data_IF_689168583774
#
_entry.id   IF_689168583774
#
_cell.length_a   1.000
_cell.length_b   1.000
_cell.length_c   1.000
_cell.angle_alpha   90.00
_cell.angle_beta   90.00
_cell.angle_gamma   90.00
#
_symmetry.space_group_name_H-M   'P 1'
#
loop_
_entity.id
_entity.type
_entity.pdbx_description
1 polymer ?
#
# COMPACT_ATOMS: atom_id res chain seq x y z
N UNK A 1 -25.88 -4.57 34.37
CA UNK A 1 -27.03 -3.71 33.63
C UNK A 1 -26.30 -2.81 32.84
N UNK A 2 -25.04 -2.12 33.31
CA UNK A 2 -24.69 -0.76 32.24
C UNK A 2 -24.10 -1.05 30.83
N UNK A 3 -23.61 -2.38 30.87
CA UNK A 3 -23.46 -3.53 29.71
C UNK A 3 -24.45 -3.59 28.21
N UNK A 4 -25.25 -4.23 29.16
CA UNK A 4 -26.99 -4.65 28.32
C UNK A 4 -27.25 -3.36 27.75
N UNK A 5 -27.63 -1.88 28.26
CA UNK A 5 -28.11 -0.74 28.33
C UNK A 5 -27.41 -0.19 26.96
N UNK A 6 -25.69 -0.70 27.03
CA UNK A 6 -25.13 0.28 25.88
C UNK A 6 -25.37 -0.51 24.50
N UNK A 7 -25.12 -2.06 24.49
CA UNK A 7 -25.38 -2.88 23.57
C UNK A 7 -27.05 -2.50 22.59
N UNK A 8 -27.94 -2.74 23.77
CA UNK A 8 -29.43 -2.60 23.39
C UNK A 8 -29.24 -0.90 22.75
N UNK A 9 -28.99 -0.50 23.10
CA UNK A 9 -28.66 1.15 22.70
C UNK A 9 -27.98 1.15 20.97
N UNK A 10 -26.90 0.54 20.71
CA UNK A 10 -26.14 0.22 19.23
C UNK A 10 -27.13 -0.53 18.69
N UNK A 11 -27.99 -1.41 19.02
CA UNK A 11 -28.49 -2.54 18.06
C UNK A 11 -29.74 -1.27 17.64
N UNK A 12 -30.46 -0.41 18.19
CA UNK A 12 -31.53 0.19 17.88
C UNK A 12 -31.27 1.44 16.82
N UNK A 13 -29.68 1.97 17.07
CA UNK A 13 -29.55 2.89 16.64
C UNK A 13 -28.71 2.66 14.94
N UNK A 14 -28.62 1.63 15.38
CA UNK A 14 -28.55 0.43 13.38
C UNK A 14 -29.34 0.14 13.08
N UNK A 15 -30.63 0.00 13.55
CA UNK A 15 -32.03 -0.26 12.62
C UNK A 15 -32.36 1.15 12.56
N UNK A 16 -32.40 1.98 13.03
CA UNK A 16 -32.83 3.36 12.69
C UNK A 16 -32.35 3.86 11.65
N UNK A 17 -30.92 3.66 11.15
CA UNK A 17 -30.06 3.83 9.90
C UNK A 17 -30.44 2.92 8.90
N UNK A 18 -30.96 1.61 9.11
CA UNK A 18 -31.32 0.85 7.99
C UNK A 18 -33.02 1.49 8.02
N UNK A 19 -33.70 1.86 8.68
CA UNK A 19 -35.27 2.34 7.80
C UNK A 19 -34.78 3.73 7.17
N UNK A 20 -34.08 4.64 7.77
CA UNK A 20 -33.39 5.77 6.92
C UNK A 20 -32.76 5.55 5.61
N UNK A 21 -32.18 4.09 5.29
CA UNK A 21 -31.85 3.76 4.28
C UNK A 21 -32.80 3.55 3.09
N UNK A 22 -34.16 3.26 3.63
CA UNK A 22 -35.56 2.86 2.59
C UNK A 22 -35.71 1.26 2.92
N UNK A 23 -35.19 0.88 4.48
CA UNK A 23 -36.20 -0.53 4.92
C UNK A 23 -37.06 -0.15 4.94
N UNK A 24 -38.33 -0.80 4.27
CA UNK A 24 -40.32 -0.65 4.89
C UNK A 24 -40.56 -1.12 6.15
N UNK A 25 -40.24 -1.80 6.67
CA UNK A 25 -40.18 -1.87 7.91
C UNK A 25 -40.08 -1.03 9.47
N UNK A 26 -41.18 -1.06 10.24
CA UNK A 26 -41.15 -0.37 11.58
C UNK A 26 -39.56 -0.68 12.46
N UNK A 27 -38.30 0.52 12.55
CA UNK A 27 -37.45 0.22 13.28
C UNK A 27 -37.65 -0.51 14.26
N UNK A 28 -38.77 -0.12 15.22
CA UNK A 28 -39.37 -1.35 16.50
C UNK A 28 -39.62 -2.72 16.37
N UNK A 29 -40.20 -2.95 14.96
CA UNK A 29 -40.44 -4.36 14.54
C UNK A 29 -39.06 -5.39 14.41
N UNK A 30 -38.48 -3.68 13.71
CA UNK A 30 -37.19 -5.24 13.09
C UNK A 30 -36.46 -5.24 14.33
N UNK A 31 -36.31 -3.93 15.43
CA UNK A 31 -35.58 -4.31 16.38
C UNK A 31 -36.13 -5.75 17.18
N UNK A 32 -37.60 -6.01 17.92
CA UNK A 32 -38.00 -6.94 18.64
C UNK A 32 -38.06 -8.28 17.37
N UNK A 33 -37.87 -8.18 16.38
CA UNK A 33 -37.44 -9.29 15.47
C UNK A 33 -35.77 -9.81 15.43
N UNK A 34 -35.12 -9.05 15.93
CA UNK A 34 -33.64 -9.31 15.79
C UNK A 34 -33.65 -9.52 17.16
N UNK A 35 -33.80 -8.82 18.43
CA UNK A 35 -33.67 -9.65 19.35
C UNK A 35 -34.47 -11.14 20.21
N UNK A 36 -35.67 -11.39 19.42
CA UNK A 36 -36.47 -12.77 19.51
C UNK A 36 -35.55 -13.94 18.58
N UNK A 37 -35.08 -13.18 17.15
CA UNK A 37 -34.26 -14.10 16.71
C UNK A 37 -32.58 -14.91 17.44
N UNK A 38 -32.45 -14.53 18.58
CA UNK A 38 -31.26 -14.58 19.40
C UNK A 38 -30.14 -14.37 18.37
N UNK A 39 -30.17 -13.62 17.49
CA UNK A 39 -28.63 -13.11 16.71
C UNK A 39 -28.29 -11.38 17.26
N UNK A 40 -29.21 -10.64 17.85
CA UNK A 40 -28.90 -9.87 17.62
C UNK A 40 -27.32 -9.20 18.60
N UNK A 41 -26.49 -10.20 19.16
CA UNK A 41 -25.22 -10.01 19.27
C UNK A 41 -24.25 -10.48 18.47
N UNK A 42 -24.29 -10.79 17.39
CA UNK A 42 -23.85 -11.50 16.76
C UNK A 42 -23.72 -10.60 15.28
N UNK A 43 -24.54 -9.30 15.31
CA UNK A 43 -24.34 -8.29 14.10
C UNK A 43 -23.01 -7.47 13.98
N UNK A 44 -22.44 -7.76 12.97
CA UNK A 44 -21.35 -6.99 12.28
C UNK A 44 -21.59 -5.21 11.88
N UNK A 45 -20.93 -4.88 12.71
CA UNK A 45 -20.65 -3.05 11.94
C UNK A 45 -19.84 -3.33 10.45
N UNK A 46 -20.53 -2.52 10.06
CA UNK A 46 -20.18 -2.14 8.49
C UNK A 46 -20.81 -1.24 7.54
N UNK A 47 -20.38 -1.20 6.34
CA UNK A 47 -20.96 -0.68 4.89
C UNK A 47 -21.82 -1.88 4.25
N UNK A 48 -23.23 -2.02 4.22
CA UNK A 48 -24.34 -2.84 3.79
C UNK A 48 -25.00 -1.86 2.54
N UNK A 49 -24.96 -3.06 1.19
CA UNK A 49 -26.03 -2.70 0.21
C UNK A 49 -27.30 -3.50 0.29
N UNK A 50 -28.14 -3.12 0.73
CA UNK A 50 -29.25 -3.29 1.32
C UNK A 50 -30.96 -3.87 -0.21
N UNK A 51 -30.65 -5.01 -1.16
CA UNK A 51 -31.33 -4.66 -2.04
C UNK A 51 -33.13 -4.47 -1.98
N UNK A 52 -33.63 -4.07 -2.81
CA UNK A 52 -35.20 -3.49 -2.79
C UNK A 52 -35.99 -4.70 -2.50
N UNK A 53 -36.52 -4.70 -1.52
CA UNK A 53 -37.86 -6.28 -1.13
C UNK A 53 -37.06 -7.41 -0.43
N UNK A 54 -35.52 -6.97 0.22
CA UNK A 54 -35.02 -7.86 1.04
C UNK A 54 -36.09 -7.78 2.32
N UNK A 55 -36.16 -9.48 2.66
CA UNK A 55 -36.99 -10.00 3.85
C UNK A 55 -36.09 -9.19 4.98
N UNK A 56 -36.53 -8.84 6.24
CA UNK A 56 -36.55 -9.09 7.59
C UNK A 56 -34.89 -10.24 8.27
N UNK A 57 -35.20 -11.32 7.68
CA UNK A 57 -34.33 -12.62 8.04
C UNK A 57 -33.30 -12.38 6.69
N UNK A 58 -33.37 -12.57 5.62
CA UNK A 58 -32.34 -11.95 5.13
C UNK A 58 -31.20 -10.71 4.66
N UNK A 59 -31.90 -9.61 5.63
CA UNK A 59 -31.10 -8.43 6.67
C UNK A 59 -30.15 -9.11 7.90
N UNK A 60 -31.17 -9.72 8.22
CA UNK A 60 -30.77 -10.52 10.13
C UNK A 60 -29.52 -11.14 9.22
N UNK A 61 -29.50 -11.91 8.36
CA UNK A 61 -28.31 -13.01 8.13
C UNK A 61 -27.11 -11.93 7.36
N UNK A 62 -27.49 -11.05 6.90
CA UNK A 62 -26.87 -10.24 6.12
C UNK A 62 -25.51 -9.30 6.50
N UNK A 63 -26.62 -8.57 8.18
CA UNK A 63 -25.50 -8.41 9.35
C UNK A 63 -24.98 -9.36 10.01
N UNK A 64 -25.27 -10.35 10.41
CA UNK A 64 -24.52 -10.91 11.07
C UNK A 64 -23.74 -11.83 10.33
N UNK A 65 -23.73 -12.26 9.27
CA UNK A 65 -22.45 -12.70 8.29
C UNK A 65 -21.35 -11.83 7.80
N UNK A 66 -21.64 -10.58 8.13
CA UNK A 66 -21.07 -9.21 8.01
C UNK A 66 -20.85 -9.46 6.17
N UNK A 67 -21.43 -9.54 5.56
CA UNK A 67 -22.02 -9.68 3.75
C UNK A 67 -21.43 -7.88 3.81
N UNK A 68 -20.68 -7.21 3.93
CA UNK A 68 -20.47 -5.51 3.52
C UNK A 68 -20.50 -5.93 2.16
N UNK A 69 -21.07 -4.21 1.88
CA UNK A 69 -20.62 -3.61 0.45
C UNK A 69 -19.33 -3.28 0.23
N UNK A 70 -18.25 -4.24 0.03
CA UNK A 70 -16.44 -3.99 -0.41
C UNK A 70 -16.52 -3.87 -2.35
N UNK A 71 -15.62 -2.84 -2.03
CA UNK A 71 -14.93 -2.68 -3.50
C UNK A 71 -13.63 -2.97 -3.13
N UNK A 72 -13.01 -2.79 -4.27
CA UNK A 72 -11.38 -2.94 -4.52
C UNK A 72 -10.30 -2.03 -5.40
N UNK A 73 -9.32 -1.61 -4.74
CA UNK A 73 -8.42 -1.01 -5.43
C UNK A 73 -7.22 -1.17 -5.79
N UNK A 74 -6.29 -1.99 -7.05
CA UNK A 74 -5.46 -2.48 -7.58
C UNK A 74 -3.83 -1.34 -7.41
N UNK A 75 -3.10 -1.79 -6.89
CA UNK A 75 -1.92 -0.79 -6.42
C UNK A 75 -1.01 -1.76 -7.11
N UNK A 76 -0.36 -1.08 -8.34
CA UNK A 76 0.72 -1.83 -8.95
C UNK A 76 2.12 -1.82 -9.02
N UNK A 77 3.10 -2.79 -9.26
CA UNK A 77 4.16 -2.68 -8.37
C UNK A 77 4.94 -1.43 -9.55
N UNK A 78 6.44 -1.40 -9.09
CA UNK A 78 6.79 -0.69 -9.77
C UNK A 78 6.20 1.18 -10.36
N UNK A 79 5.05 1.49 -9.33
CA UNK A 79 4.17 2.41 -9.36
C UNK A 79 5.24 3.48 -8.33
N UNK A 80 5.02 4.69 -8.81
CA UNK A 80 5.78 5.94 -7.66
C UNK A 80 4.33 6.03 -6.76
N UNK A 81 4.35 6.63 -5.24
CA UNK A 81 3.70 7.06 -4.38
C UNK A 81 2.25 8.16 -5.18
N UNK A 82 2.74 9.21 -6.21
CA UNK A 82 1.93 9.81 -6.80
C UNK A 82 1.33 9.01 -7.50
N UNK A 83 1.48 8.07 -8.25
CA UNK A 83 0.53 6.83 -8.65
C UNK A 83 -0.42 6.24 -7.97
N UNK A 84 0.15 5.65 -6.92
CA UNK A 84 -0.79 5.66 -5.67
C UNK A 84 -1.73 6.28 -5.37
N UNK A 85 -1.47 7.47 -5.05
CA UNK A 85 -2.35 8.64 -4.76
C UNK A 85 -3.82 8.89 -6.45
N UNK A 86 -3.35 8.96 -7.07
CA UNK A 86 -4.28 8.77 -8.58
C UNK A 86 -5.19 7.62 -8.68
N UNK A 87 -4.51 6.14 -8.21
CA UNK A 87 -5.45 5.33 -8.05
C UNK A 87 -6.74 5.24 -7.02
N UNK A 88 -6.22 5.66 -6.15
CA UNK A 88 -6.72 5.84 -4.82
C UNK A 88 -7.81 6.67 -5.40
N UNK A 89 -7.56 8.06 -5.57
CA UNK A 89 -8.46 9.00 -6.02
C UNK A 89 -9.64 8.47 -7.08
N UNK A 90 -9.67 7.89 -7.72
CA UNK A 90 -10.36 7.06 -8.84
C UNK A 90 -10.94 5.60 -8.21
N UNK A 91 -10.48 5.39 -6.78
CA UNK A 91 -11.40 4.02 -6.31
C UNK A 91 -12.71 4.59 -6.32
N UNK A 92 -13.56 3.98 -6.63
CA UNK A 92 -15.21 3.87 -6.41
C UNK A 92 -15.48 3.70 -4.73
N UNK A 93 -16.46 4.73 -4.83
CA UNK A 93 -16.86 4.60 -3.40
C UNK A 93 -15.94 4.84 -2.17
N UNK A 94 -14.48 5.53 -2.61
CA UNK A 94 -13.83 5.80 -1.68
C UNK A 94 -13.55 7.46 -0.98
N UNK A 95 -13.24 7.18 0.25
CA UNK A 95 -13.32 8.97 0.91
C UNK A 95 -12.12 9.27 0.84
N UNK A 96 -11.80 10.46 0.04
CA UNK A 96 -10.37 10.98 -0.11
C UNK A 96 -10.48 12.32 0.82
N UNK A 97 -9.68 11.17 1.96
CA UNK A 97 -9.32 12.17 3.22
C UNK A 97 -7.92 12.58 3.19
N UNK A 98 -6.65 12.07 1.80
CA UNK A 98 -5.86 12.33 1.78
C UNK A 98 -6.02 13.85 1.18
N UNK A 99 -6.90 13.94 0.30
CA UNK A 99 -6.85 15.29 -0.58
C UNK A 99 -6.36 16.62 -0.30
N UNK A 100 -5.35 17.18 -0.55
CA UNK A 100 -4.99 18.32 -0.52
C UNK A 100 -3.59 18.06 0.39
N UNK A 101 -3.34 17.18 1.25
CA UNK A 101 -2.76 16.77 1.85
C UNK A 101 -1.19 16.43 1.33
N UNK A 102 -0.03 16.53 1.56
CA UNK A 102 1.22 16.47 1.36
C UNK A 102 1.96 15.36 2.05
N UNK A 103 2.46 14.51 1.02
CA UNK A 103 3.23 13.21 1.71
C UNK A 103 3.68 12.56 3.00
N UNK A 104 4.42 13.76 3.43
CA UNK A 104 4.88 14.03 4.72
C UNK A 104 3.64 13.82 5.39
N UNK A 105 2.60 14.90 5.18
CA UNK A 105 1.56 14.96 5.99
C UNK A 105 0.70 13.30 6.30
N UNK A 106 0.74 12.63 4.85
CA UNK A 106 0.15 11.38 4.98
C UNK A 106 1.03 10.39 5.93
N UNK A 107 1.94 10.35 5.73
CA UNK A 107 3.10 9.91 6.97
C UNK A 107 2.68 9.83 8.61
N UNK A 108 2.89 10.84 8.77
CA UNK A 108 2.05 11.45 10.07
C UNK A 108 0.91 11.26 10.29
N UNK A 109 -0.14 11.05 9.56
CA UNK A 109 -1.44 10.68 9.77
C UNK A 109 -1.42 8.85 9.93
N UNK A 110 0.00 8.37 9.46
CA UNK A 110 0.04 6.69 9.10
C UNK A 110 0.79 6.40 10.96
N UNK A 111 1.23 7.41 11.41
CA UNK A 111 2.01 7.05 12.56
C UNK A 111 3.45 6.95 12.26
N UNK A 112 3.68 7.26 11.37
CA UNK A 112 5.52 7.31 10.70
C UNK A 112 6.30 8.66 9.70
N UNK A 113 5.94 9.57 10.93
CA UNK A 113 6.63 10.49 10.91
C UNK A 113 7.85 10.89 10.52
N UNK A 114 8.64 12.11 9.82
CA UNK A 114 9.85 12.02 8.96
C UNK A 114 9.91 11.15 8.31
N UNK A 115 9.21 10.45 7.72
CA UNK A 115 9.64 8.99 6.71
C UNK A 115 8.73 10.03 5.38
N UNK A 116 9.73 9.56 4.20
CA UNK A 116 9.17 9.57 2.97
C UNK A 116 8.47 8.56 2.30
N UNK A 117 7.46 8.59 2.03
CA UNK A 117 6.28 7.82 1.48
C UNK A 117 6.60 7.13 0.50
N UNK A 118 7.52 7.20 -0.30
CA UNK A 118 7.72 6.80 -1.60
C UNK A 118 8.63 5.09 -1.00
N UNK A 119 7.88 4.26 -1.80
CA UNK A 119 8.74 2.94 -1.66
C UNK A 119 8.25 1.90 -0.02
N UNK A 120 7.26 2.85 0.45
CA UNK A 120 6.43 2.38 1.41
C UNK A 120 5.35 1.81 1.65
N UNK A 121 4.41 1.26 0.19
CA UNK A 121 3.11 0.70 0.30
C UNK A 121 3.45 -0.34 -0.60
N UNK A 122 3.25 -1.36 0.06
CA UNK A 122 3.28 -2.73 -0.84
C UNK A 122 2.18 -2.40 -2.22
N UNK A 123 2.99 -2.85 -3.29
CA UNK A 123 1.72 -3.26 -4.12
C UNK A 123 0.80 -4.07 -3.77
N UNK A 124 -0.40 -4.26 -4.05
CA UNK A 124 -1.74 -5.80 -4.15
C UNK A 124 -2.41 -4.84 -4.62
N UNK A 125 -3.78 -5.66 -4.20
CA UNK A 125 -5.05 -5.51 -4.70
C UNK A 125 -5.84 -4.89 -3.18
N UNK A 126 -5.90 -4.52 -2.74
CA UNK A 126 -6.29 -4.00 -1.39
C UNK A 126 -8.19 -4.30 -1.45
N UNK A 127 -9.12 -4.63 -0.65
CA UNK A 127 -10.42 -4.89 -0.59
C UNK A 127 -10.83 -4.11 1.04
N UNK A 128 -11.56 -3.15 0.45
CA UNK A 128 -12.49 -1.75 1.21
C UNK A 128 -13.72 -1.85 1.82
N UNK A 129 -14.33 -1.83 2.72
CA UNK A 129 -15.72 -1.80 2.75
C UNK A 129 -15.96 0.27 1.74
N UNK A 130 -17.62 -0.09 1.06
CA UNK A 130 -18.09 1.26 0.46
C UNK A 130 -17.71 2.60 1.55
N UNK A 131 -18.00 4.02 1.57
CA UNK A 131 -17.28 4.92 1.87
C UNK A 131 -16.38 4.70 3.19
N UNK A 132 -15.34 4.33 3.51
CA UNK A 132 -14.06 3.90 4.28
C UNK A 132 -12.99 4.73 3.66
N UNK A 133 -12.49 5.47 4.18
CA UNK A 133 -10.86 6.51 4.09
C UNK A 133 -10.35 5.71 2.90
N UNK A 134 -9.55 6.54 2.45
CA UNK A 134 -8.30 6.26 1.24
C UNK A 134 -6.88 5.76 2.11
N UNK A 135 -6.58 6.79 3.53
CA UNK A 135 -5.92 6.51 4.63
C UNK A 135 -6.16 4.70 5.50
N UNK A 136 -7.60 4.35 5.30
CA UNK A 136 -7.23 2.57 5.82
C UNK A 136 -7.03 1.74 5.02
N UNK A 137 -7.13 2.07 3.52
CA UNK A 137 -6.43 1.22 2.43
C UNK A 137 -4.30 1.83 2.34
N UNK A 138 -4.18 3.04 2.84
CA UNK A 138 -2.23 3.26 2.73
C UNK A 138 -2.25 2.26 4.01
N UNK A 139 -2.65 2.55 5.17
CA UNK A 139 -2.28 1.73 6.36
C UNK A 139 -1.94 0.36 5.91
N UNK A 140 -3.08 0.21 5.29
CA UNK A 140 -3.06 -1.99 4.90
C UNK A 140 -1.87 -2.00 4.52
N UNK A 141 -1.02 -1.39 3.06
CA UNK A 141 -0.13 -1.30 2.27
C UNK A 141 0.90 -0.69 2.74
N UNK A 142 0.62 -0.17 3.58
CA UNK A 142 2.29 0.23 4.60
C UNK A 142 2.59 -0.82 5.46
N UNK A 143 1.65 -1.26 6.32
CA UNK A 143 1.40 -2.62 7.33
C UNK A 143 2.27 -3.88 6.31
N UNK A 144 1.42 -3.74 5.22
CA UNK A 144 1.90 -5.03 4.59
C UNK A 144 3.46 -4.78 3.78
N UNK A 145 3.81 -3.95 3.75
CA UNK A 145 5.70 -3.45 3.63
C UNK A 145 6.31 -3.67 4.69
N UNK A 146 5.92 -3.21 5.60
CA UNK A 146 6.52 -3.39 6.92
C UNK A 146 7.30 -4.91 7.00
N UNK A 147 6.21 -5.42 7.32
CA UNK A 147 6.04 -7.01 7.40
C UNK A 147 6.82 -7.55 6.26
N UNK A 148 6.83 -7.25 5.66
CA UNK A 148 7.16 -8.22 4.22
C UNK A 148 9.12 -7.80 3.91
N UNK A 149 9.20 -6.28 4.19
CA UNK A 149 10.78 -5.62 4.54
C UNK A 149 11.67 -6.48 5.72
N UNK A 150 10.88 -6.57 7.09
CA UNK A 150 11.60 -7.35 7.73
C UNK A 150 11.66 -8.59 7.69
N UNK A 151 10.77 -9.57 7.42
CA UNK A 151 10.59 -10.56 6.82
C UNK A 151 12.26 -11.47 5.91
N UNK A 152 12.21 -10.15 5.05
CA UNK A 152 13.62 -10.47 4.18
C UNK A 152 14.90 -10.32 4.51
N UNK A 153 14.71 -9.04 5.44
CA UNK A 153 15.82 -8.46 5.95
C UNK A 153 16.04 -9.66 7.25
N UNK A 154 15.31 -10.19 7.92
CA UNK A 154 15.49 -11.17 8.60
C UNK A 154 16.57 -12.24 8.27
N UNK A 155 15.99 -12.75 6.96
CA UNK A 155 16.98 -14.04 5.99
C UNK A 155 17.66 -13.43 5.42
N UNK A 156 18.64 -11.89 5.00
CA UNK A 156 19.55 -11.71 4.48
C UNK A 156 20.97 -12.51 4.33
N UNK A 157 21.65 -12.54 3.65
CA UNK A 157 23.08 -12.96 3.37
C UNK A 157 23.60 -12.36 4.03
N UNK A 158 25.02 -12.51 4.70
CA UNK A 158 25.55 -12.45 5.81
C UNK A 158 26.50 -10.97 5.54
N UNK A 159 26.84 -11.14 4.21
CA UNK A 159 27.84 -10.65 3.33
C UNK A 159 27.29 -9.43 2.23
N UNK A 160 26.12 -9.13 2.61
CA UNK A 160 25.05 -8.21 1.97
C UNK A 160 25.69 -7.01 1.86
N UNK A 161 26.01 -5.51 1.04
CA UNK A 161 26.56 -4.77 1.30
C UNK A 161 25.50 -3.17 1.74
N UNK A 162 24.22 -4.05 2.73
CA UNK A 162 23.49 -2.92 2.99
C UNK A 162 23.42 -2.87 4.54
N UNK A 163 23.55 -1.67 5.13
CA UNK A 163 23.27 -1.92 6.65
C UNK A 163 21.98 -1.62 7.00
N UNK A 164 20.69 -1.42 6.56
CA UNK A 164 19.47 -1.45 6.99
C UNK A 164 18.07 -1.95 6.57
N UNK A 165 17.21 -2.13 6.70
CA UNK A 165 16.07 -2.23 5.76
C UNK A 165 15.49 -1.35 4.68
N UNK A 166 15.73 -0.17 5.63
CA UNK A 166 16.04 0.83 4.18
C UNK A 166 16.43 0.98 3.23
N UNK A 167 17.88 0.65 3.35
CA UNK A 167 18.90 0.38 2.39
C UNK A 167 18.54 -0.59 1.28
N UNK A 168 17.42 -1.82 1.66
CA UNK A 168 17.35 -2.56 1.24
C UNK A 168 15.92 -2.28 0.21
N UNK A 169 15.28 -1.84 0.87
CA UNK A 169 13.77 -1.62 0.42
C UNK A 169 13.95 -0.30 -0.56
N UNK A 170 15.29 0.74 -0.67
CA UNK A 170 15.87 1.70 -1.54
C UNK A 170 16.42 0.87 -3.14
N UNK A 171 17.46 -0.37 -2.38
CA UNK A 171 17.81 -1.09 -3.51
C UNK A 171 16.86 -1.98 -4.43
N UNK A 172 15.45 -2.47 -3.49
CA UNK A 172 14.41 -3.44 -4.16
C UNK A 172 13.70 -2.24 -5.28
N UNK A 173 13.32 -1.09 -4.62
CA UNK A 173 13.02 0.02 -5.79
C UNK A 173 13.38 -0.23 -7.07
N UNK A 174 14.90 0.21 -7.02
CA UNK A 174 15.90 0.41 -8.42
C UNK A 174 15.67 -1.13 -8.91
N UNK A 175 15.96 -2.18 -8.59
CA UNK A 175 15.76 -3.46 -8.83
C UNK A 175 14.29 -3.49 -9.73
N UNK A 176 13.40 -3.26 -9.05
CA UNK A 176 11.74 -3.22 -9.74
C UNK A 176 11.26 -2.24 -11.00
N UNK A 177 12.67 -1.34 -11.11
CA UNK A 177 12.69 -0.66 -12.09
C UNK A 177 13.28 -0.56 -13.20
N UNK A 178 14.52 -1.74 -13.19
CA UNK A 178 15.33 -1.89 -13.67
C UNK A 178 15.12 -2.80 -15.03
N UNK A 179 14.55 -4.05 -14.47
CA UNK A 179 13.31 -5.26 -15.00
C UNK A 179 12.05 -5.46 -14.83
N UNK A 180 11.69 -5.63 -15.85
CA UNK A 180 10.15 -6.47 -15.41
C UNK A 180 10.25 -8.03 -15.47
N UNK A 181 11.49 -8.94 -15.44
CA UNK A 181 11.25 -9.76 -16.04
C UNK A 181 11.77 -10.55 -14.24
N UNK A 182 11.15 -11.56 -13.78
CA UNK A 182 11.55 -12.06 -12.57
C UNK A 182 12.36 -12.92 -12.60
N UNK A 183 13.30 -13.37 -13.67
CA UNK A 183 14.13 -14.12 -14.09
C UNK A 183 15.49 -13.77 -13.28
N UNK A 184 15.12 -12.10 -14.19
CA UNK A 184 17.02 -11.10 -14.36
C UNK A 184 16.70 -10.38 -12.59
N UNK A 185 16.06 -10.44 -12.16
CA UNK A 185 16.38 -9.26 -10.68
C UNK A 185 17.17 -9.74 -10.26
N UNK A 186 17.73 -11.07 -9.49
CA UNK A 186 18.61 -11.62 -9.35
C UNK A 186 20.15 -11.43 -9.43
N UNK A 187 20.07 -11.14 -10.95
CA UNK A 187 21.39 -11.20 -11.79
C UNK A 187 21.78 -9.50 -11.34
N UNK A 188 20.51 -8.75 -11.63
CA UNK A 188 20.80 -7.29 -11.46
C UNK A 188 20.98 -7.18 -10.24
N UNK A 189 20.30 -7.22 -9.04
CA UNK A 189 20.59 -7.18 -7.86
C UNK A 189 21.98 -7.43 -7.25
N UNK A 190 22.66 -8.57 -7.87
CA UNK A 190 24.13 -9.24 -7.96
C UNK A 190 24.70 -7.97 -8.14
N UNK A 191 24.80 -7.16 -9.14
CA UNK A 191 24.94 -6.17 -9.88
C UNK A 191 25.78 -5.39 -9.88
N UNK A 192 24.44 -4.10 -8.90
CA UNK A 192 24.22 -3.16 -8.14
C UNK A 192 25.48 -3.81 -6.76
N UNK A 193 24.83 -4.62 -5.71
CA UNK A 193 25.58 -5.43 -4.47
C UNK A 193 26.73 -4.79 -5.07
N UNK A 194 27.41 -5.41 -5.70
CA UNK A 194 28.84 -5.42 -6.52
C UNK A 194 29.05 -4.58 -6.25
N UNK A 195 28.71 -3.49 -7.23
CA UNK A 195 28.66 -2.10 -7.44
C UNK A 195 28.97 -0.92 -5.84
N UNK A 196 28.14 -1.54 -5.00
CA UNK A 196 28.10 -0.83 -3.47
C UNK A 196 28.78 -1.20 -3.06
N UNK A 197 29.53 -2.86 -2.71
CA UNK A 197 30.73 -3.10 -2.16
C UNK A 197 32.12 -2.76 -2.72
N UNK A 198 32.03 -2.20 -3.71
CA UNK A 198 33.31 -1.62 -4.64
C UNK A 198 33.40 -0.36 -4.35
N UNK A 199 32.29 0.54 -3.96
CA UNK A 199 32.07 2.09 -4.46
C UNK A 199 31.87 2.79 -5.29
N UNK A 200 31.36 1.82 -6.34
CA UNK A 200 31.35 1.93 -7.89
C UNK A 200 29.80 2.73 -7.91
N UNK A 201 29.59 4.20 -8.27
CA UNK A 201 28.38 3.76 -9.00
C UNK A 201 27.51 3.48 -9.66
N UNK A 202 26.01 3.06 -9.21
CA UNK A 202 24.83 2.17 -9.65
C UNK A 202 24.43 2.56 -11.17
N UNK A 203 24.90 3.88 -11.50
CA UNK A 203 24.79 4.50 -12.84
C UNK A 203 23.44 3.89 -13.82
N UNK A 204 22.24 3.78 -12.79
CA UNK A 204 20.85 3.27 -13.51
C UNK A 204 19.92 4.26 -13.71
N UNK A 205 19.52 4.14 -15.37
CA UNK A 205 17.95 5.41 -15.93
C UNK A 205 17.25 5.27 -14.96
N UNK A 206 16.60 4.45 -14.31
CA UNK A 206 15.71 5.12 -13.75
C UNK A 206 15.44 5.98 -12.13
N UNK A 207 16.48 5.95 -11.73
CA UNK A 207 16.85 7.31 -11.00
C UNK A 207 16.83 8.18 -11.15
N UNK A 208 17.91 8.84 -12.85
CA UNK A 208 17.76 9.45 -13.13
C UNK A 208 16.75 10.08 -13.17
N UNK A 209 15.40 9.52 -13.99
CA UNK A 209 13.85 9.68 -14.41
C UNK A 209 13.52 9.58 -13.32
N UNK A 210 13.01 9.59 -12.06
CA UNK A 210 12.62 9.86 -11.28
C UNK A 210 13.14 10.77 -10.37
N UNK A 211 13.81 11.47 -9.86
CA UNK A 211 14.76 12.75 -10.06
C UNK A 211 14.54 13.97 -10.49
N UNK A 212 14.55 13.47 -12.05
CA UNK A 212 13.94 14.91 -12.99
C UNK A 212 12.39 14.32 -12.79
N UNK A 213 12.06 13.36 -12.39
CA UNK A 213 10.16 13.52 -12.25
C UNK A 213 10.13 14.60 -10.81
N UNK A 214 10.84 14.19 -9.92
CA UNK A 214 10.91 15.16 -8.34
C UNK A 214 10.85 16.63 -8.50
N UNK A 215 12.20 17.01 -9.43
CA UNK A 215 12.49 18.53 -9.49
C UNK A 215 11.48 19.01 -10.40
N UNK A 216 10.61 18.07 -11.46
CA UNK A 216 9.44 19.18 -12.07
C UNK A 216 7.96 18.71 -11.34
N UNK A 217 8.35 18.13 -10.20
CA UNK A 217 6.92 17.81 -10.03
C UNK A 217 5.71 17.14 -10.63
N UNK A 218 6.19 16.70 -11.67
CA UNK A 218 5.29 15.77 -12.74
C UNK A 218 5.95 14.61 -13.12
N UNK A 219 5.38 13.63 -13.73
CA UNK A 219 6.39 12.56 -14.27
C UNK A 219 6.74 12.77 -15.63
N UNK A 220 7.94 12.21 -15.55
CA UNK A 220 9.14 12.58 -16.72
C UNK A 220 8.96 12.33 -17.91
N UNK A 221 8.82 12.96 -18.91
CA UNK A 221 8.11 12.21 -20.40
C UNK A 221 9.59 12.80 -21.89
N UNK A 222 9.44 11.57 -22.16
CA UNK A 222 10.26 11.29 -23.56
C UNK A 222 11.35 10.38 -23.42
N UNK A 223 12.54 10.69 -24.04
CA UNK A 223 13.80 10.04 -23.90
C UNK A 223 14.65 10.34 -22.90
N UNK A 224 15.15 9.40 -22.15
CA UNK A 224 16.71 10.33 -21.57
C UNK A 224 17.91 10.70 -22.50
N UNK A 225 18.36 11.68 -21.79
CA UNK A 225 19.31 12.69 -22.54
C UNK A 225 20.58 12.67 -21.77
N UNK A 226 21.77 12.66 -22.66
CA UNK A 226 22.64 12.98 -21.73
C UNK A 226 23.12 14.02 -20.83
N UNK A 227 22.56 15.42 -20.51
CA UNK A 227 21.80 16.56 -19.86
C UNK A 227 21.03 15.99 -19.16
N UNK A 228 20.22 14.84 -19.05
CA UNK A 228 19.67 14.19 -17.70
C UNK A 228 20.35 13.48 -16.71
N UNK A 229 21.74 12.34 -17.74
CA UNK A 229 22.92 11.75 -16.61
C UNK A 229 23.77 12.97 -16.11
N UNK A 230 23.84 14.30 -16.80
CA UNK A 230 24.98 14.72 -16.42
C UNK A 230 23.79 15.77 -15.29
N UNK A 231 22.49 16.30 -14.99
CA UNK A 231 22.04 16.70 -14.38
C UNK A 231 22.11 16.10 -12.98
N UNK A 232 22.70 17.11 -11.64
CA UNK A 232 23.11 16.43 -10.51
C UNK A 232 21.68 16.87 -9.38
N UNK A 233 21.14 15.57 -9.29
CA UNK A 233 19.63 15.61 -8.53
C UNK A 233 20.47 14.67 -7.14
N UNK A 234 19.67 14.57 -6.34
CA UNK A 234 19.80 13.43 -5.08
C UNK A 234 19.73 12.30 -5.71
N UNK A 235 18.63 11.69 -6.36
CA UNK A 235 18.75 10.29 -6.93
C UNK A 235 19.81 9.82 -8.01
N UNK A 236 20.12 11.00 -8.90
CA UNK A 236 21.07 10.51 -9.80
C UNK A 236 22.43 9.86 -9.46
N UNK A 237 22.32 8.56 -9.81
CA UNK A 237 23.30 7.44 -9.73
C UNK A 237 24.29 7.68 -10.40
N UNK A 238 24.34 8.47 -11.80
CA UNK A 238 25.73 8.57 -12.51
C UNK A 238 26.84 9.68 -11.83
N UNK A 239 26.08 10.67 -10.95
CA UNK A 239 26.69 12.03 -10.42
C UNK A 239 26.86 11.62 -9.21
N UNK A 240 25.83 10.61 -8.48
CA UNK A 240 26.24 10.56 -6.91
C UNK A 240 26.61 8.90 -6.89
N UNK A 241 28.01 8.56 -6.31
CA UNK A 241 27.93 7.06 -5.58
C UNK A 241 26.89 6.38 -4.73
N UNK A 242 26.76 5.19 -4.37
CA UNK A 242 25.89 4.51 -3.32
C UNK A 242 24.41 4.59 -3.32
N UNK A 243 23.72 4.52 -2.81
CA UNK A 243 22.22 4.23 -3.08
C UNK A 243 21.78 5.94 -3.07
N UNK A 244 20.71 5.99 -3.51
CA UNK A 244 20.02 7.64 -3.52
C UNK A 244 19.10 7.91 -1.99
N UNK A 245 18.61 8.65 -2.03
CA UNK A 245 18.58 9.12 -0.42
C UNK A 245 17.22 8.36 0.13
N UNK A 246 15.92 7.89 -0.97
CA UNK A 246 14.83 7.60 -0.74
C UNK A 246 14.78 6.66 -1.72
N UNK A 247 13.84 5.28 -1.60
CA UNK A 247 13.13 4.52 -2.96
C UNK A 247 12.71 5.29 -3.96
N UNK A 248 12.37 4.73 -5.36
CA UNK A 248 12.01 5.54 -6.39
C UNK A 248 10.42 4.62 -6.90
N UNK A 249 10.14 3.88 -6.50
CA UNK A 249 8.89 2.95 -6.53
C UNK A 249 8.64 2.16 -5.58
N UNK A 250 7.31 2.04 -5.48
CA UNK A 250 6.80 0.59 -5.16
C UNK A 250 7.36 -0.85 -5.20
N UNK A 251 8.29 -1.12 -4.42
CA UNK A 251 8.62 -2.86 -4.86
C UNK A 251 7.70 -3.68 -4.77
N UNK A 252 7.40 -4.89 -5.55
CA UNK A 252 6.87 -6.12 -5.46
C UNK A 252 7.69 -7.67 -4.70
N UNK A 253 6.84 -8.58 -4.52
CA UNK A 253 7.44 -9.23 -3.67
C UNK A 253 9.11 -9.57 -3.59
N UNK A 254 9.15 -9.66 -5.34
CA UNK A 254 10.27 -10.54 -5.70
C UNK A 254 11.48 -9.87 -5.87
N UNK A 255 11.33 -8.81 -5.74
CA UNK A 255 12.52 -7.65 -5.82
C UNK A 255 13.41 -8.10 -4.26
N UNK A 256 12.54 -7.72 -2.99
CA UNK A 256 13.06 -8.02 -1.98
C UNK A 256 13.88 -9.30 -1.78
N UNK A 257 13.66 -10.28 -2.21
CA UNK A 257 13.64 -11.52 -2.47
C UNK A 257 14.99 -11.94 -3.24
N UNK A 258 15.14 -11.28 -4.01
CA UNK A 258 15.96 -11.50 -5.48
C UNK A 258 17.69 -10.88 -4.51
N UNK A 259 17.58 -10.13 -3.48
CA UNK A 259 19.07 -9.62 -3.49
C UNK A 259 18.55 -10.02 -1.76
N UNK A 260 18.39 -10.78 -1.12
CA UNK A 260 18.44 -11.26 0.09
C UNK A 260 19.14 -12.81 0.51
N UNK A 261 18.87 -13.17 -0.94
CA UNK A 261 19.62 -14.61 -0.97
C UNK A 261 20.71 -14.84 -1.70
N UNK A 262 21.31 -13.49 -2.43
CA UNK A 262 22.63 -13.31 -2.86
C UNK A 262 23.90 -14.06 -2.46
N UNK A 263 23.81 -15.10 -3.25
CA UNK A 263 25.82 -15.85 -2.95
C UNK A 263 26.63 -14.96 -3.05
N UNK A 264 27.71 -14.83 -2.73
CA UNK A 264 28.85 -14.34 -3.25
C UNK A 264 29.38 -15.08 -4.24
N UNK A 265 28.81 -16.37 -4.78
CA UNK A 265 29.11 -17.01 -5.66
C UNK A 265 28.49 -17.14 -6.95
N UNK A 266 27.36 -16.13 -7.21
CA UNK A 266 26.95 -16.09 -8.10
C UNK A 266 27.29 -15.02 -9.57
N UNK A 267 28.19 -14.20 -8.61
CA UNK A 267 29.08 -13.14 -9.49
C UNK A 267 30.65 -13.52 -10.17
N UNK A 268 30.89 -14.73 -10.17
CA UNK A 268 31.62 -14.99 -11.15
C UNK A 268 30.93 -15.28 -12.59
N UNK A 269 30.78 -14.22 -13.62
CA UNK A 269 30.43 -14.29 -15.15
C UNK A 269 31.11 -13.28 -15.35
N UNK A 270 32.61 -13.89 -15.77
CA UNK A 270 33.27 -13.18 -17.26
C UNK A 270 33.32 -11.29 -17.21
#
# INVERSE_FOLDING_TARGET
TRKESSAASDVYKRQRKTAAAGVQVPPDLLYAYFRLSGRSRVLKAGSYEIPRGSSPEYLLDMLAEGRQAVRSVTLVEGWTFRQFREALARADHLKQDTTGLSGPEIMTRLDHDGIAPEGRFFPDTYVYPKNSSDLGVLRQALQAMDRRLEAAWSVRAPDLPLQSPEQALILASIVEKETGLQADRGQIAGVFANRLRIGMPLQTDPTVIYGASEAQGVAFEGRLRRIHLDTDTPWNTYTRPGLPPTPIAMPGNAAPVSYTHLRAHETKAN
#
